data_IF_101104748204
#
_entry.id   IF_101104748204
#
_cell.length_a   1.000
_cell.length_b   1.000
_cell.length_c   1.000
_cell.angle_alpha   90.00
_cell.angle_beta   90.00
_cell.angle_gamma   90.00
#
_symmetry.space_group_name_H-M   'P 1'
#
loop_
_entity.id
_entity.type
_entity.pdbx_description
1 polymer ?
#
# COMPACT_ATOMS: atom_id res chain seq x y z
N UNK A 1 33.21 -8.63 3.52
CA UNK A 1 33.29 -9.70 2.94
C UNK A 1 31.27 -9.01 2.47
N UNK A 2 31.24 -9.49 1.09
CA UNK A 2 30.29 -8.94 0.35
C UNK A 2 28.44 -9.58 0.90
N UNK A 3 28.78 -10.62 1.64
CA UNK A 3 27.61 -11.21 1.95
C UNK A 3 27.44 -11.23 3.21
N UNK A 4 28.20 -10.89 3.92
CA UNK A 4 28.20 -10.27 5.44
C UNK A 4 27.04 -9.10 5.52
N UNK A 5 27.52 -7.93 4.49
CA UNK A 5 26.95 -6.82 4.42
C UNK A 5 25.94 -6.58 4.13
N UNK A 6 25.36 -7.40 2.66
CA UNK A 6 23.91 -8.12 2.46
C UNK A 6 23.05 -8.66 3.52
N UNK A 7 23.72 -9.38 4.26
CA UNK A 7 22.90 -9.73 5.42
C UNK A 7 22.78 -8.48 6.67
N UNK A 8 23.35 -8.11 7.13
CA UNK A 8 23.77 -6.59 7.77
C UNK A 8 22.29 -5.74 7.27
N UNK A 9 22.41 -5.42 5.81
CA UNK A 9 21.35 -4.40 5.49
C UNK A 9 20.04 -5.18 5.64
N UNK A 10 19.90 -6.00 5.24
CA UNK A 10 18.81 -7.21 5.53
C UNK A 10 18.17 -7.77 6.86
N UNK A 11 19.09 -7.70 7.99
CA UNK A 11 18.02 -7.72 8.93
C UNK A 11 18.09 -6.50 9.39
N UNK A 12 18.71 -5.05 9.29
CA UNK A 12 18.36 -4.01 10.21
C UNK A 12 17.25 -3.33 9.11
N UNK A 13 16.62 -3.92 7.51
CA UNK A 13 15.61 -3.99 6.92
C UNK A 13 14.33 -4.37 7.57
N UNK A 14 14.55 -5.73 8.17
CA UNK A 14 13.45 -6.25 8.50
C UNK A 14 12.98 -6.00 9.91
N UNK A 15 14.16 -5.45 11.26
CA UNK A 15 14.06 -5.28 12.49
C UNK A 15 13.33 -3.63 12.40
N UNK A 16 13.47 -2.51 11.66
CA UNK A 16 13.30 -1.39 11.20
C UNK A 16 11.90 -1.81 10.79
N UNK A 17 11.35 -2.63 10.27
CA UNK A 17 9.79 -2.89 9.26
C UNK A 17 8.90 -3.69 10.33
N UNK A 18 9.29 -4.11 11.34
CA UNK A 18 8.83 -5.03 12.22
C UNK A 18 8.31 -6.74 11.68
N UNK A 19 9.73 -7.15 10.76
CA UNK A 19 9.42 -7.99 9.88
C UNK A 19 8.95 -8.68 8.84
N UNK A 20 8.40 -7.30 8.67
CA UNK A 20 6.92 -7.17 7.45
C UNK A 20 7.64 -7.09 6.01
N UNK A 21 9.09 -6.31 5.78
CA UNK A 21 10.18 -6.43 4.82
C UNK A 21 11.71 -7.59 5.36
N UNK A 22 11.38 -8.48 4.45
CA UNK A 22 12.27 -9.48 4.53
C UNK A 22 13.37 -9.45 3.35
N UNK A 23 14.87 -9.66 3.35
CA UNK A 23 15.31 -9.93 1.94
C UNK A 23 15.94 -8.57 1.50
N UNK A 24 15.37 -8.15 1.36
CA UNK A 24 15.25 -6.69 1.03
C UNK A 24 16.41 -6.89 -0.26
N UNK A 25 17.73 -7.05 -0.33
CA UNK A 25 18.75 -7.47 -0.75
C UNK A 25 19.19 -9.07 -1.22
N UNK A 26 18.59 -9.35 -2.31
CA UNK A 26 19.13 -10.69 -3.05
C UNK A 26 20.26 -11.04 -2.78
N UNK A 27 20.85 -12.53 -2.78
CA UNK A 27 21.99 -13.36 -2.81
C UNK A 27 22.64 -12.52 -4.19
N UNK A 28 24.09 -12.16 -3.79
CA UNK A 28 24.83 -12.06 -5.19
C UNK A 28 24.42 -10.21 -5.48
N UNK A 29 23.71 -9.71 -4.86
CA UNK A 29 22.92 -8.34 -4.96
C UNK A 29 24.56 -7.40 -5.14
N UNK A 30 25.04 -7.70 -3.98
CA UNK A 30 26.68 -7.10 -3.62
C UNK A 30 27.85 -8.15 -4.24
N UNK A 31 29.06 -7.52 -4.44
CA UNK A 31 30.42 -8.15 -4.89
C UNK A 31 31.24 -7.77 -4.75
N UNK A 32 32.59 -7.88 -4.51
CA UNK A 32 33.86 -7.38 -3.71
C UNK A 32 34.03 -5.93 -4.97
N UNK A 33 33.20 -5.47 -5.68
CA UNK A 33 33.54 -4.12 -6.60
C UNK A 33 32.19 -3.31 -6.33
N UNK A 34 31.35 -3.45 -5.09
CA UNK A 34 30.63 -2.78 -4.86
C UNK A 34 30.87 -2.31 -4.15
N UNK A 35 31.00 -0.41 -4.40
CA UNK A 35 31.62 0.32 -3.33
C UNK A 35 30.79 1.65 -2.73
N UNK A 36 29.74 1.59 -2.48
CA UNK A 36 28.06 2.20 -1.84
C UNK A 36 26.73 1.55 -2.40
N UNK A 37 26.05 1.43 -1.01
CA UNK A 37 24.63 1.13 -1.32
C UNK A 37 24.21 2.33 -0.47
N UNK A 38 22.37 2.43 -1.20
CA UNK A 38 21.56 2.80 -0.17
C UNK A 38 20.28 2.27 -0.30
N UNK A 39 19.75 2.06 0.31
CA UNK A 39 18.91 1.47 0.93
C UNK A 39 17.53 2.23 1.67
N UNK A 40 16.58 2.00 1.10
CA UNK A 40 15.09 2.56 1.69
C UNK A 40 14.27 1.58 1.80
N UNK A 41 13.19 1.64 3.56
CA UNK A 41 12.49 0.73 3.78
C UNK A 41 11.63 1.66 4.14
N UNK A 42 10.61 1.16 3.59
CA UNK A 42 9.27 2.31 4.82
C UNK A 42 8.34 1.14 4.69
N UNK A 43 7.71 0.99 5.97
CA UNK A 43 6.68 0.23 6.99
C UNK A 43 5.49 1.20 7.36
N UNK A 44 4.24 1.00 6.71
CA UNK A 44 3.09 1.76 7.49
C UNK A 44 2.16 1.07 7.81
N UNK A 45 1.69 0.69 9.09
CA UNK A 45 0.30 -0.12 9.47
C UNK A 45 -0.18 0.98 10.84
N UNK A 46 -1.49 1.67 10.62
CA UNK A 46 -1.92 1.86 11.52
C UNK A 46 -3.37 1.59 12.04
N UNK A 47 -3.58 2.19 12.80
CA UNK A 47 -5.44 2.10 13.03
C UNK A 47 -6.57 3.07 12.43
N UNK A 48 -7.38 2.77 11.91
CA UNK A 48 -8.15 3.50 11.69
C UNK A 48 -9.61 4.07 12.69
N UNK A 49 -9.92 5.44 12.61
CA UNK A 49 -10.54 5.87 13.97
C UNK A 49 -11.56 5.15 14.32
N UNK A 50 -12.35 4.87 12.73
CA UNK A 50 -13.56 4.17 13.21
C UNK A 50 -13.43 2.59 12.57
N UNK A 51 -12.54 1.56 13.39
CA UNK A 51 -12.62 0.68 13.16
C UNK A 51 -13.43 -0.46 12.11
N UNK A 52 -13.44 -1.15 10.94
CA UNK A 52 -14.13 -1.96 10.20
C UNK A 52 -14.69 -3.34 10.77
N UNK A 53 -15.66 -3.47 11.29
CA UNK A 53 -15.97 -4.78 11.73
C UNK A 53 -15.24 -6.37 11.21
N UNK A 54 -14.37 -7.08 11.53
CA UNK A 54 -14.55 -8.19 10.46
C UNK A 54 -15.56 -9.03 9.79
N UNK A 55 -16.66 -9.11 10.99
CA UNK A 55 -17.98 -9.75 10.37
C UNK A 55 -18.60 -8.80 9.30
N UNK A 56 -18.49 -8.26 8.88
CA UNK A 56 -19.29 -7.52 8.18
C UNK A 56 -17.98 -6.95 6.72
N UNK A 57 -16.93 -7.71 6.76
CA UNK A 57 -16.08 -8.24 5.64
C UNK A 57 -16.28 -9.52 5.20
N UNK A 58 -16.94 -8.91 3.40
CA UNK A 58 -17.68 -10.45 2.66
C UNK A 58 -16.55 -10.05 1.04
N UNK A 59 -16.57 -11.52 0.83
CA UNK A 59 -16.01 -11.61 -0.57
C UNK A 59 -17.23 -10.89 -1.75
N UNK A 60 -15.99 -9.79 -2.48
CA UNK A 60 -16.48 -9.07 -2.84
C UNK A 60 -16.19 -8.48 -4.46
N UNK A 61 -17.07 -8.58 -5.93
CA UNK A 61 -16.22 -8.47 -6.59
C UNK A 61 -15.23 -6.81 -6.93
N UNK A 62 -13.76 -7.40 -7.23
CA UNK A 62 -12.58 -6.06 -7.44
C UNK A 62 -12.63 -6.14 -9.44
N UNK A 63 -12.94 -4.95 -9.61
CA UNK A 63 -12.57 -5.16 -11.14
C UNK A 63 -11.21 -4.49 -11.62
N UNK A 64 -10.34 -5.80 -11.89
CA UNK A 64 -8.74 -5.42 -12.02
C UNK A 64 -8.65 -4.79 -12.78
N UNK A 65 -9.14 -4.81 -14.49
CA UNK A 65 -9.41 -4.12 -15.92
C UNK A 65 -10.97 -4.15 -16.16
N UNK A 66 -11.42 -3.78 -17.27
CA UNK A 66 -12.40 -3.87 -17.79
C UNK A 66 -12.93 -5.83 -18.26
N UNK A 67 -11.81 -6.18 -17.91
CA UNK A 67 -11.87 -7.97 -18.73
C UNK A 67 -11.67 -8.79 -17.86
N UNK A 68 -11.19 -8.40 -16.43
CA UNK A 68 -10.62 -9.44 -15.29
C UNK A 68 -11.19 -8.79 -14.00
N UNK A 69 -11.96 -9.90 -13.71
CA UNK A 69 -12.64 -9.57 -11.67
C UNK A 69 -12.03 -10.44 -11.61
N UNK A 70 -12.22 -10.18 -9.74
CA UNK A 70 -11.61 -11.28 -8.48
C UNK A 70 -12.16 -10.77 -7.50
N UNK A 71 -12.58 -11.90 -6.84
CA UNK A 71 -13.21 -11.69 -5.68
C UNK A 71 -12.70 -11.27 -4.33
N UNK A 72 -12.72 -10.11 -3.69
CA UNK A 72 -10.97 -9.80 -3.01
C UNK A 72 -12.59 -9.74 -1.39
N UNK A 73 -11.43 -9.96 0.04
CA UNK A 73 -12.39 -9.38 1.10
C UNK A 73 -12.15 -8.20 1.44
N UNK A 74 -13.70 -7.73 0.91
CA UNK A 74 -14.20 -6.17 1.06
C UNK A 74 -14.66 -5.48 1.99
N UNK A 75 -13.97 -4.99 2.93
CA UNK A 75 -14.10 -3.96 4.61
C UNK A 75 -15.75 -3.21 3.68
N UNK A 76 -16.33 -3.49 4.81
CA UNK A 76 -17.62 -2.62 4.90
C UNK A 76 -18.01 -1.52 6.05
N UNK A 77 -18.09 -0.47 5.97
CA UNK A 77 -18.30 0.78 6.99
C UNK A 77 -18.99 1.55 6.66
N UNK A 78 -20.31 1.76 7.38
CA UNK A 78 -21.35 3.18 7.55
C UNK A 78 -21.11 4.46 8.42
N UNK A 79 -20.80 5.52 7.77
CA UNK A 79 -20.57 6.49 8.18
C UNK A 79 -20.33 8.19 7.81
N UNK A 80 -20.25 8.77 8.59
CA UNK A 80 -19.94 10.30 7.94
C UNK A 80 -18.59 10.81 7.72
N UNK A 81 -18.43 10.42 6.35
CA UNK A 81 -16.96 10.82 5.91
C UNK A 81 -16.62 12.25 5.41
N UNK A 82 -15.24 12.56 5.35
CA UNK A 82 -15.07 13.38 4.03
C UNK A 82 -15.21 13.17 3.00
N UNK A 83 -15.65 13.69 2.31
CA UNK A 83 -16.11 13.42 0.91
C UNK A 83 -15.44 14.50 -0.35
N UNK A 84 -14.63 14.54 -1.71
CA UNK A 84 -14.81 15.57 -2.40
C UNK A 84 -15.09 14.65 -3.53
N UNK A 85 -15.27 15.41 -5.10
CA UNK A 85 -15.90 14.93 -6.03
C UNK A 85 -14.09 16.11 -6.85
N UNK A 86 -13.63 15.33 -7.50
CA UNK A 86 -12.32 16.21 -8.41
C UNK A 86 -12.86 15.49 -9.83
N UNK A 87 -13.77 16.55 -10.27
CA UNK A 87 -14.21 16.60 -12.17
C UNK A 87 -13.22 16.27 -13.14
N UNK A 88 -11.93 17.06 -12.68
CA UNK A 88 -10.87 17.39 -13.48
C UNK A 88 -10.12 16.04 -14.01
N UNK A 89 -9.52 15.02 -12.38
CA UNK A 89 -9.57 13.78 -12.92
C UNK A 89 -10.34 13.00 -12.46
N UNK A 90 -11.51 13.37 -12.62
CA UNK A 90 -12.79 12.35 -12.83
C UNK A 90 -13.01 11.06 -11.90
N UNK A 91 -12.90 11.19 -10.68
CA UNK A 91 -13.01 11.16 -8.90
C UNK A 91 -13.88 11.28 -8.03
N UNK A 92 -14.22 10.00 -7.09
CA UNK A 92 -14.35 10.95 -5.87
C UNK A 92 -13.34 10.41 -4.84
N UNK A 93 -13.00 11.21 -4.00
CA UNK A 93 -12.12 11.39 -3.23
C UNK A 93 -12.64 10.85 -1.69
N UNK A 94 -12.85 9.99 -0.81
CA UNK A 94 -12.93 9.72 0.36
C UNK A 94 -11.68 9.83 1.20
N UNK A 95 -12.17 10.57 2.68
CA UNK A 95 -11.02 10.40 3.82
C UNK A 95 -11.89 9.97 5.15
N UNK A 96 -11.30 8.40 5.20
CA UNK A 96 -11.31 7.82 6.06
C UNK A 96 -10.25 8.27 7.64
N UNK A 97 -10.81 8.63 8.29
CA UNK A 97 -9.85 9.41 9.72
C UNK A 97 -9.14 8.53 10.32
N UNK A 98 -8.10 8.34 10.83
CA UNK A 98 -7.08 7.46 11.26
C UNK A 98 -7.24 7.92 12.81
N UNK A 99 -7.02 7.06 14.11
CA UNK A 99 -6.92 7.36 15.44
C UNK A 99 -5.63 8.31 15.79
N UNK A 100 -4.43 8.24 15.11
CA UNK A 100 -3.39 9.31 15.06
C UNK A 100 -3.58 10.21 13.52
N UNK A 101 -3.94 11.25 14.14
CA UNK A 101 -3.84 12.84 13.17
C UNK A 101 -2.75 12.97 11.95
N UNK A 102 -1.77 12.28 12.40
CA UNK A 102 0.00 12.56 11.48
C UNK A 102 -0.11 12.47 10.20
N UNK A 103 -0.83 11.29 9.84
CA UNK A 103 -0.86 10.61 8.35
C UNK A 103 -2.72 10.73 8.07
N UNK A 104 -3.14 11.15 7.06
CA UNK A 104 -4.17 11.45 6.51
C UNK A 104 -4.07 10.04 5.02
N UNK A 105 -5.35 9.23 4.84
CA UNK A 105 -5.34 8.17 4.19
C UNK A 105 -6.78 8.89 3.56
N UNK A 106 -6.10 8.81 1.69
CA UNK A 106 -7.17 9.69 0.65
C UNK A 106 -7.54 8.51 0.07
N UNK A 107 -8.64 7.92 -0.50
CA UNK A 107 -8.93 6.83 -1.21
C UNK A 107 -10.02 7.75 -2.61
N UNK A 108 -8.84 7.94 -3.36
CA UNK A 108 -9.40 8.01 -4.67
C UNK A 108 -10.33 7.26 -5.39
N UNK A 109 -11.67 6.93 -5.68
CA UNK A 109 -12.46 6.56 -6.50
C UNK A 109 -12.27 6.78 -8.18
N UNK A 110 -11.99 6.18 -9.28
CA UNK A 110 -12.36 6.92 -10.76
C UNK A 110 -14.26 6.77 -10.75
N UNK A 111 -14.90 7.99 -11.15
CA UNK A 111 -15.83 7.33 -11.60
C UNK A 111 -15.80 6.44 -12.76
N UNK A 112 -14.87 5.94 -13.72
CA UNK A 112 -15.04 5.11 -14.64
C UNK A 112 -13.61 3.80 -14.69
N UNK A 113 -13.42 2.93 -14.36
CA UNK A 113 -12.33 1.69 -14.23
C UNK A 113 -12.27 2.60 -15.89
N UNK A 114 -10.31 3.00 -15.86
CA UNK A 114 -9.92 3.49 -17.18
C UNK A 114 -9.20 2.14 -17.46
N UNK A 115 -8.91 1.79 -19.20
CA UNK A 115 -7.63 2.03 -19.58
C UNK A 115 -6.65 1.71 -19.88
N UNK A 116 -5.89 0.96 -19.04
CA UNK A 116 -4.73 1.08 -18.44
C UNK A 116 -3.73 1.07 -20.11
N UNK A 117 -3.24 2.57 -20.31
CA UNK A 117 -2.20 2.41 -21.71
C UNK A 117 -2.81 3.52 -22.61
N UNK A 118 -4.38 4.60 -21.89
CA UNK A 118 -4.80 5.49 -22.86
C UNK A 118 -4.75 6.94 -21.92
N UNK A 119 -3.73 7.64 -22.35
CA UNK A 119 -3.77 8.68 -21.63
C UNK A 119 -4.77 9.70 -22.95
N UNK A 120 -5.09 10.47 -22.56
CA UNK A 120 -6.19 11.72 -23.40
C UNK A 120 -5.71 11.97 -23.92
#
# INVERSE_FOLDING_TARGET
>A
DPESQRLYINNWVENTTHGEITDLLIPGSFTKNTKLAIANAAYFKGTWQSKFKPEETKKEIFYVSNERQEFVDMMLAEGTFNHAANEKLGCHILEPRRSVPRFDVRVPTPHRIQRTGQTP
#
